data_IF_992732634586
#
_entry.id   IF_992732634586
#
_cell.length_a   1.000
_cell.length_b   1.000
_cell.length_c   1.000
_cell.angle_alpha   90.00
_cell.angle_beta   90.00
_cell.angle_gamma   90.00
#
_symmetry.space_group_name_H-M   'P 1'
#
loop_
_entity.id
_entity.type
_entity.pdbx_description
1 polymer ?
#
# COMPACT_ATOMS: atom_id res chain seq x y z
N UNK A 1 8.96 1.57 -1.40
CA UNK A 1 7.47 0.67 -1.28
C UNK A 1 6.24 1.79 -1.97
N UNK A 2 5.25 1.20 -2.07
CA UNK A 2 4.11 1.68 -2.74
C UNK A 2 2.78 1.23 -2.21
N UNK A 3 1.70 1.87 -2.47
CA UNK A 3 0.32 1.30 -2.19
C UNK A 3 -0.40 1.79 -3.30
N UNK A 4 -1.17 1.00 -3.71
CA UNK A 4 -1.52 0.65 -5.24
C UNK A 4 -3.28 0.12 -5.27
N UNK A 5 -3.82 0.10 -6.38
CA UNK A 5 -5.28 -0.61 -6.46
C UNK A 5 -5.68 -0.76 -7.39
N UNK A 6 -6.61 -2.03 -7.51
CA UNK A 6 -7.38 -2.29 -8.95
C UNK A 6 -8.49 -1.85 -9.15
N UNK A 7 -9.12 -0.78 -10.08
CA UNK A 7 -10.08 -0.39 -9.88
C UNK A 7 -11.10 -0.25 -8.76
N UNK A 8 -9.87 0.38 -7.58
CA UNK A 8 -11.02 0.48 -6.52
C UNK A 8 -11.32 2.21 -6.16
N UNK A 9 -12.64 2.57 -6.47
CA UNK A 9 -12.60 3.98 -5.84
C UNK A 9 -12.52 4.11 -4.05
N UNK A 10 -12.02 5.37 -3.88
CA UNK A 10 -11.71 5.62 -2.67
C UNK A 10 -13.13 7.04 -2.19
N UNK A 11 -13.07 6.76 -0.70
CA UNK A 11 -13.55 8.31 -0.14
C UNK A 11 -13.03 7.95 1.43
N UNK A 12 -13.13 9.34 1.71
CA UNK A 12 -12.79 9.84 2.82
C UNK A 12 -13.11 9.25 4.20
N UNK A 13 -12.49 9.43 5.12
CA UNK A 13 -13.01 8.68 6.30
C UNK A 13 -13.01 6.86 6.25
N UNK A 14 -13.10 6.52 4.87
CA UNK A 14 -12.91 5.09 4.80
C UNK A 14 -11.70 4.40 4.68
N UNK A 15 -11.85 3.04 5.40
CA UNK A 15 -10.48 2.61 5.78
C UNK A 15 -10.60 1.18 4.89
N UNK A 16 -9.47 0.98 4.19
CA UNK A 16 -9.39 -0.22 2.89
C UNK A 16 -8.73 -1.60 3.23
N UNK A 17 -8.58 -2.88 3.50
CA UNK A 17 -7.73 -3.51 3.43
C UNK A 17 -6.69 -3.91 2.29
N UNK A 18 -5.81 -3.96 3.01
CA UNK A 18 -4.66 -4.11 1.67
C UNK A 18 -4.20 -5.31 1.80
N UNK A 19 -4.92 -6.18 0.97
CA UNK A 19 -4.59 -8.00 0.37
C UNK A 19 -3.98 -7.89 -1.12
N UNK A 20 -4.11 -9.13 -1.51
CA UNK A 20 -3.69 -9.21 -3.04
C UNK A 20 -3.95 -8.64 -4.47
N UNK A 21 -3.44 -8.59 -5.34
CA UNK A 21 -3.41 -7.80 -6.30
C UNK A 21 -4.66 -8.70 -7.63
N UNK A 22 -6.13 -7.88 -7.28
CA UNK A 22 -7.41 -8.80 -7.63
C UNK A 22 -8.34 -7.18 -8.06
N UNK A 23 -8.82 -6.94 -8.99
CA UNK A 23 -9.99 -6.08 -8.99
C UNK A 23 -10.64 -5.57 -7.90
N UNK A 24 -11.07 -4.66 -8.01
CA UNK A 24 -11.80 -4.16 -6.10
C UNK A 24 -10.81 -4.19 -5.30
N UNK A 25 -9.31 -4.60 -5.26
CA UNK A 25 -8.29 -4.79 -3.85
C UNK A 25 -7.48 -3.36 -4.24
N UNK A 26 -7.53 -3.22 -3.16
CA UNK A 26 -5.97 -2.24 -2.39
C UNK A 26 -4.79 -3.70 -2.19
N UNK A 27 -3.69 -2.31 -2.51
CA UNK A 27 -2.56 -3.53 -2.07
C UNK A 27 -1.32 -2.42 -1.49
N UNK A 28 -0.07 -3.46 -1.52
CA UNK A 28 1.01 -2.50 -0.94
C UNK A 28 2.13 -3.21 -1.52
N UNK A 29 3.40 -2.94 -1.46
CA UNK A 29 4.83 -3.80 -2.12
C UNK A 29 5.80 -3.05 -1.37
N UNK A 30 6.59 -3.79 -1.47
CA UNK A 30 8.10 -3.39 -1.31
C UNK A 30 8.94 -3.84 -2.25
N UNK A 31 10.03 -3.12 -2.49
CA UNK A 31 10.78 -3.55 -3.69
C UNK A 31 12.58 -3.80 -2.86
N UNK A 32 13.15 -4.65 -3.02
CA UNK A 32 14.12 -5.64 -2.15
C UNK A 32 15.14 -5.07 -3.74
N UNK A 33 16.48 -4.54 -3.21
CA UNK A 33 17.81 -4.59 -4.07
C UNK A 33 18.25 -5.61 -3.21
N UNK A 34 18.87 -6.93 -3.04
CA UNK A 34 19.58 -7.61 -2.26
C UNK A 34 20.86 -7.81 -2.78
N UNK A 35 21.35 -7.40 -4.56
CA UNK A 35 22.71 -7.13 -5.17
C UNK A 35 22.42 -6.66 -5.98
N UNK A 36 23.09 -6.10 -7.18
CA UNK A 36 23.59 -5.34 -8.19
C UNK A 36 22.64 -5.81 -9.14
N UNK A 37 22.51 -7.61 -9.15
CA UNK A 37 21.91 -8.09 -10.20
C UNK A 37 20.34 -8.82 -9.89
N UNK A 38 19.84 -8.31 -8.51
CA UNK A 38 19.14 -9.12 -7.75
C UNK A 38 18.21 -8.61 -6.91
N UNK A 39 17.31 -8.51 -7.81
CA UNK A 39 15.69 -7.62 -7.17
C UNK A 39 14.34 -8.55 -7.22
N UNK A 40 14.00 -8.26 -6.18
CA UNK A 40 12.48 -8.96 -6.17
C UNK A 40 11.58 -8.24 -5.56
N UNK A 41 10.36 -8.11 -5.69
CA UNK A 41 9.09 -7.43 -5.42
C UNK A 41 8.38 -8.52 -4.14
N UNK A 42 7.67 -7.94 -3.35
CA UNK A 42 6.77 -8.70 -2.18
C UNK A 42 5.69 -7.65 -1.69
N UNK A 43 4.16 -8.29 -1.88
CA UNK A 43 3.18 -7.60 -1.68
C UNK A 43 2.19 -8.23 -0.81
N UNK A 44 1.40 -7.19 -0.17
CA UNK A 44 0.10 -7.55 0.77
C UNK A 44 -0.43 -9.23 -0.23
N UNK A 45 -0.97 -9.80 0.42
CA UNK A 45 -1.71 -11.26 -0.19
C UNK A 45 -2.80 -11.41 1.09
N UNK A 46 -3.05 -12.53 1.25
CA UNK A 46 -4.84 -12.76 1.94
C UNK A 46 -4.05 -13.74 3.48
N UNK A 47 -2.67 -13.48 3.73
CA UNK A 47 -1.91 -13.78 4.75
C UNK A 47 -1.12 -12.68 5.29
N UNK A 48 -0.64 -12.59 4.33
CA UNK A 48 0.19 -10.79 4.69
C UNK A 48 -0.69 -9.46 4.22
N UNK A 49 -1.53 -8.96 4.82
CA UNK A 49 -2.42 -8.10 5.08
C UNK A 49 -2.00 -6.46 5.49
N UNK A 50 -2.83 -5.42 5.15
CA UNK A 50 -2.48 -3.78 5.95
C UNK A 50 -3.62 -3.62 6.01
N UNK A 51 -3.82 -2.03 6.20
CA UNK A 51 -4.89 -0.89 6.43
C UNK A 51 -4.24 0.13 5.48
N UNK A 52 -4.90 0.69 4.59
CA UNK A 52 -4.97 1.87 4.50
C UNK A 52 -6.43 3.07 4.84
N UNK A 53 -6.17 3.86 5.66
CA UNK A 53 -7.09 4.80 5.56
C UNK A 53 -7.01 6.27 5.18
N UNK A 54 -7.94 6.26 4.40
CA UNK A 54 -8.52 8.03 3.50
C UNK A 54 -8.61 9.08 4.78
N UNK A 55 -7.91 9.91 5.26
CA UNK A 55 -8.10 10.90 6.07
C UNK A 55 -8.46 12.23 5.67
N UNK A 56 -7.97 11.86 4.26
CA UNK A 56 -8.83 13.39 3.68
C UNK A 56 -8.34 12.98 1.97
N UNK A 57 -9.69 13.20 1.34
CA UNK A 57 -9.66 13.30 -0.36
C UNK A 57 -10.71 14.57 -0.30
N UNK A 58 -10.05 15.37 -0.71
CA UNK A 58 -10.42 17.17 -0.90
C UNK A 58 -9.70 17.17 -2.77
N UNK A 59 -11.40 17.00 -3.49
CA UNK A 59 -11.12 17.24 -4.80
C UNK A 59 -10.84 19.06 -4.94
N UNK A 60 -11.14 19.59 -4.24
CA UNK A 60 -11.45 21.04 -4.89
C UNK A 60 -9.76 21.57 -4.59
N UNK A 61 -9.17 20.88 -3.54
CA UNK A 61 -7.68 21.36 -3.43
C UNK A 61 -6.66 20.66 -3.84
N UNK A 62 -7.00 19.41 -4.80
CA UNK A 62 -6.83 18.04 -5.00
C UNK A 62 -5.70 17.55 -4.25
N UNK A 63 -5.93 17.24 -2.69
CA UNK A 63 -5.13 16.29 -1.74
C UNK A 63 -5.83 15.68 -1.23
N UNK A 64 -4.78 14.41 -1.52
CA UNK A 64 -6.07 13.38 -0.79
C UNK A 64 -4.49 12.65 0.16
N UNK A 65 -4.74 12.76 1.49
CA UNK A 65 -3.94 12.46 2.76
C UNK A 65 -4.51 11.01 3.42
N UNK A 66 -3.68 10.13 3.86
CA UNK A 66 -4.00 9.03 4.65
C UNK A 66 -2.57 8.52 5.29
N UNK A 67 -3.21 7.40 6.49
CA UNK A 67 -2.29 6.50 7.16
C UNK A 67 -2.17 5.24 6.94
N UNK A 68 -1.21 4.89 7.16
CA UNK A 68 -0.76 2.82 6.60
C UNK A 68 -0.21 2.00 7.41
N UNK A 69 -0.66 0.83 7.41
CA UNK A 69 -0.01 0.12 8.06
C UNK A 69 0.20 -1.62 6.80
N UNK A 70 0.87 -2.19 6.96
CA UNK A 70 0.84 -3.71 6.16
C UNK A 70 1.97 -4.55 6.26
N UNK A 71 2.17 -5.72 6.18
CA UNK A 71 3.27 -6.97 6.13
C UNK A 71 3.36 -7.05 4.79
N UNK A 72 4.58 -7.75 4.42
CA UNK A 72 4.66 -8.38 3.97
C UNK A 72 5.97 -9.48 3.91
N UNK A 73 5.58 -10.94 3.48
CA UNK A 73 7.11 -11.79 3.01
C UNK A 73 8.52 -10.83 2.73
N UNK A 74 9.32 -11.29 3.24
CA UNK A 74 10.67 -11.26 2.80
C UNK A 74 11.16 -12.21 1.91
N UNK A 75 11.59 -11.72 0.24
CA UNK A 75 11.29 -13.06 -0.42
C UNK A 75 12.79 -13.59 -0.29
N UNK A 76 13.75 -13.42 0.09
CA UNK A 76 14.61 -14.16 0.44
C UNK A 76 14.49 -15.35 2.03
N UNK A 77 14.63 -14.44 2.74
CA UNK A 77 14.20 -15.19 4.26
C UNK A 77 13.45 -15.59 4.70
N UNK A 78 12.29 -15.38 4.10
CA UNK A 78 10.49 -15.82 4.47
C UNK A 78 9.79 -14.78 5.69
N UNK A 79 10.60 -14.28 6.23
CA UNK A 79 10.47 -13.17 7.09
C UNK A 79 9.25 -12.33 7.26
N UNK A 80 8.44 -11.86 8.38
CA UNK A 80 7.54 -11.15 7.85
C UNK A 80 7.49 -9.83 8.33
N UNK A 81 7.96 -9.19 7.46
CA UNK A 81 8.51 -7.67 7.38
C UNK A 81 7.21 -6.74 7.78
N UNK A 82 6.94 -5.77 8.42
CA UNK A 82 6.08 -5.10 9.30
C UNK A 82 6.38 -3.29 9.30
N UNK A 83 5.64 -3.11 8.45
CA UNK A 83 5.48 -1.40 8.03
C UNK A 83 4.14 -0.81 8.71
N UNK A 84 4.55 0.01 10.23
CA UNK A 84 3.35 0.86 10.71
C UNK A 84 3.90 2.09 11.01
N UNK A 85 2.55 2.74 11.13
CA UNK A 85 2.14 4.22 11.14
C UNK A 85 2.62 5.04 10.45
N UNK A 86 2.58 4.49 9.18
CA UNK A 86 2.57 4.95 7.97
C UNK A 86 1.70 6.36 7.22
N UNK A 87 2.20 7.27 6.81
CA UNK A 87 1.49 8.68 6.78
C UNK A 87 1.52 8.96 5.31
N UNK A 88 1.03 9.39 4.59
CA UNK A 88 1.03 10.47 3.41
C UNK A 88 0.28 11.58 3.20
N UNK A 89 0.96 12.51 2.93
CA UNK A 89 -0.04 13.92 2.41
C UNK A 89 0.57 14.29 0.82
N UNK A 90 -0.36 13.40 0.14
CA UNK A 90 -0.28 13.60 -1.59
C UNK A 90 -1.12 15.02 -2.11
N UNK A 91 -0.59 16.16 -3.13
CA UNK A 91 -1.13 16.33 -4.42
C UNK A 91 -1.88 15.21 -5.54
N UNK A 92 -2.51 15.15 -5.80
CA UNK A 92 -3.12 15.00 -7.10
C UNK A 92 -3.06 15.50 -8.32
N UNK A 93 -3.20 15.28 -9.72
CA UNK A 93 -3.56 16.15 -10.73
C UNK A 93 -4.49 15.12 -11.61
N UNK A 94 -5.27 16.21 -12.41
CA UNK A 94 -6.02 15.49 -13.73
C UNK A 94 -5.23 15.17 -14.94
#
# INVERSE_FOLDING_TARGET
>A
MYIQSENLSITEGSTYILKKIEDGNAYSGIAYIISPTEYYNSFTDDEFTGELTITKFDMENYIVSGTFWFDVQHPVTGERVKIRDGRFDAQFGL
#
